data_IF_441664570604
#
_entry.id   IF_441664570604
#
_cell.length_a   1.000
_cell.length_b   1.000
_cell.length_c   1.000
_cell.angle_alpha   90.00
_cell.angle_beta   90.00
_cell.angle_gamma   90.00
#
_symmetry.space_group_name_H-M   'P 1'
#
loop_
_entity.id
_entity.type
_entity.pdbx_description
1 polymer ?
#
# COMPACT_ATOMS: atom_id res chain seq x y z
N UNK A 1 -31.00 -3.73 16.65
CA UNK A 1 -29.83 -3.88 16.40
C UNK A 1 -29.68 -3.33 14.61
N UNK A 2 -29.37 -2.80 13.97
CA UNK A 2 -29.64 -2.07 12.44
C UNK A 2 -28.70 -3.24 11.89
N UNK A 3 -28.92 -3.87 11.05
CA UNK A 3 -28.69 -5.06 9.51
C UNK A 3 -27.48 -4.68 9.85
N UNK A 4 -26.27 -5.71 9.61
CA UNK A 4 -24.69 -5.49 9.19
C UNK A 4 -24.66 -4.75 7.67
N UNK A 5 -26.03 -5.05 6.82
CA UNK A 5 -25.73 -4.45 5.57
C UNK A 5 -25.77 -2.73 5.68
N UNK A 6 -26.82 -2.07 6.49
CA UNK A 6 -27.05 -0.79 6.56
C UNK A 6 -26.20 -0.21 7.71
N UNK A 7 -25.49 -0.80 8.53
CA UNK A 7 -23.91 -0.31 8.74
C UNK A 7 -23.09 -0.16 8.02
N UNK A 8 -22.67 -1.18 6.76
CA UNK A 8 -21.98 -0.92 5.56
C UNK A 8 -22.13 -0.04 5.08
N UNK A 9 -23.07 0.06 4.67
CA UNK A 9 -23.90 1.02 3.91
C UNK A 9 -23.55 2.70 4.47
N UNK A 10 -24.03 3.01 5.62
CA UNK A 10 -23.70 4.29 6.32
C UNK A 10 -22.39 4.48 6.60
N UNK A 11 -21.15 3.60 6.80
CA UNK A 11 -20.16 3.75 7.14
C UNK A 11 -19.47 4.60 5.96
N UNK A 12 -19.36 3.58 4.46
CA UNK A 12 -19.32 3.79 3.51
C UNK A 12 -19.64 5.07 2.84
N UNK A 13 -20.93 5.71 3.13
CA UNK A 13 -21.28 7.49 2.85
C UNK A 13 -20.46 7.67 3.89
N UNK A 14 -20.42 7.41 5.24
CA UNK A 14 -19.38 8.71 6.11
C UNK A 14 -17.94 9.14 5.52
N UNK A 15 -17.26 7.62 5.37
CA UNK A 15 -16.11 7.79 4.51
C UNK A 15 -16.35 8.76 3.26
N UNK A 16 -16.95 8.31 2.19
CA UNK A 16 -17.38 9.38 0.95
C UNK A 16 -17.42 10.74 1.35
N UNK A 17 -18.37 10.92 2.71
CA UNK A 17 -18.59 12.26 2.46
C UNK A 17 -16.97 12.80 2.96
N UNK A 18 -16.37 12.35 3.83
CA UNK A 18 -15.19 12.96 4.30
C UNK A 18 -13.92 12.90 3.35
N UNK A 19 -14.04 12.19 2.32
CA UNK A 19 -13.01 12.35 1.59
C UNK A 19 -13.32 13.04 0.35
N UNK A 20 -14.64 13.27 0.22
CA UNK A 20 -15.25 14.05 -1.09
C UNK A 20 -15.16 15.84 -0.58
N UNK A 21 -15.11 16.05 0.67
CA UNK A 21 -15.19 17.22 1.48
C UNK A 21 -13.77 17.99 0.98
N UNK A 22 -12.43 17.31 1.27
CA UNK A 22 -11.27 18.04 0.57
C UNK A 22 -11.19 18.37 -1.01
N UNK A 23 -11.57 16.78 -1.32
CA UNK A 23 -11.77 16.65 -3.19
C UNK A 23 -12.49 18.06 -3.74
N UNK A 24 -13.34 18.06 -3.02
CA UNK A 24 -14.15 19.49 -3.19
C UNK A 24 -14.01 20.64 -3.03
N UNK A 25 -12.76 20.81 -2.28
CA UNK A 25 -12.43 22.51 -1.57
C UNK A 25 -13.40 22.90 -0.60
N UNK A 26 -14.32 21.97 -0.15
CA UNK A 26 -15.11 22.32 0.83
C UNK A 26 -16.00 23.55 0.30
N UNK A 27 -16.23 23.84 -0.64
CA UNK A 27 -17.55 23.95 -1.40
C UNK A 27 -18.74 23.93 -0.79
N UNK A 28 -19.32 25.12 -0.04
CA UNK A 28 -20.14 25.02 0.11
C UNK A 28 -21.23 25.90 -0.46
N UNK A 29 -22.36 25.90 -0.81
CA UNK A 29 -23.69 26.65 -1.51
C UNK A 29 -23.38 27.89 -0.81
N UNK A 30 -23.14 28.86 -1.60
CA UNK A 30 -23.85 30.29 -0.68
C UNK A 30 -22.64 31.06 -0.54
N UNK A 31 -21.57 30.09 0.36
CA UNK A 31 -20.39 30.60 1.10
C UNK A 31 -19.17 30.27 0.45
N UNK A 32 -18.72 29.77 -0.86
CA UNK A 32 -17.86 29.61 -1.79
C UNK A 32 -17.40 28.12 -1.44
N UNK A 33 -15.77 28.21 -1.63
CA UNK A 33 -14.74 27.09 -1.34
C UNK A 33 -13.47 27.74 -0.69
N UNK A 34 -13.04 27.09 -0.35
CA UNK A 34 -11.32 27.25 0.61
C UNK A 34 -10.24 26.83 -0.78
N UNK A 35 -9.20 27.31 -0.12
CA UNK A 35 -7.94 27.31 -1.70
C UNK A 35 -7.09 26.28 -0.95
N UNK A 36 -6.12 25.51 -1.50
CA UNK A 36 -5.48 24.54 -0.54
C UNK A 36 -4.32 25.89 -0.18
N UNK A 37 -3.83 26.81 -0.69
CA UNK A 37 -3.20 27.49 -0.13
C UNK A 37 -3.28 28.20 1.48
N UNK A 38 -4.49 28.50 1.80
CA UNK A 38 -5.10 28.61 2.95
C UNK A 38 -4.66 27.89 4.01
N UNK A 39 -4.41 26.34 3.53
CA UNK A 39 -4.27 25.84 4.73
C UNK A 39 -3.14 25.56 5.36
N UNK A 40 -2.74 26.20 6.91
CA UNK A 40 -1.71 25.99 7.34
C UNK A 40 -1.56 24.79 8.18
N UNK A 41 -0.37 24.54 6.78
CA UNK A 41 -0.13 22.73 6.99
C UNK A 41 1.40 23.01 7.52
N UNK A 42 1.84 21.89 8.37
CA UNK A 42 3.13 21.62 8.67
C UNK A 42 3.34 20.54 8.01
N UNK A 43 4.80 20.65 7.32
CA UNK A 43 5.46 19.29 6.66
C UNK A 43 5.39 18.09 7.32
N UNK A 44 6.49 18.19 8.25
CA UNK A 44 7.28 17.39 9.36
C UNK A 44 6.20 17.00 9.95
N UNK A 45 5.12 17.31 10.51
CA UNK A 45 4.29 16.63 11.46
C UNK A 45 3.21 15.32 10.12
N UNK A 46 2.71 16.64 9.07
CA UNK A 46 1.81 15.54 8.25
C UNK A 46 2.59 14.20 7.62
N UNK A 47 4.01 14.46 7.59
CA UNK A 47 4.71 13.11 7.10
C UNK A 47 5.08 12.13 8.40
N UNK A 48 4.75 12.71 9.38
CA UNK A 48 5.76 11.52 10.36
C UNK A 48 4.02 10.92 10.40
N UNK A 49 2.63 11.82 10.47
CA UNK A 49 1.86 10.71 10.87
C UNK A 49 1.52 9.92 10.11
N UNK A 50 1.73 9.98 8.52
CA UNK A 50 1.80 9.23 7.62
C UNK A 50 2.31 8.29 7.55
N UNK A 51 3.63 8.58 8.32
CA UNK A 51 4.78 7.21 8.21
C UNK A 51 4.45 6.39 9.62
N UNK A 52 3.58 7.14 11.01
CA UNK A 52 3.28 6.43 11.46
C UNK A 52 2.52 5.51 11.43
N UNK A 53 1.18 5.89 10.61
CA UNK A 53 -0.01 5.45 10.16
C UNK A 53 0.47 3.71 9.38
N UNK A 54 1.92 3.99 8.30
CA UNK A 54 2.25 3.04 7.45
C UNK A 54 2.71 1.76 8.39
N UNK A 55 3.12 2.14 9.29
CA UNK A 55 4.36 1.46 10.59
C UNK A 55 3.16 0.53 11.12
N UNK A 56 2.14 1.43 11.89
CA UNK A 56 0.86 0.79 12.50
C UNK A 56 0.17 -0.35 11.55
N UNK A 57 -0.06 -0.38 10.31
CA UNK A 57 -0.55 -1.12 9.49
C UNK A 57 0.14 -1.99 9.09
N UNK A 58 1.82 -2.23 8.80
CA UNK A 58 2.31 -2.88 8.70
C UNK A 58 2.76 -3.79 9.57
N UNK A 59 2.65 -3.57 11.22
CA UNK A 59 2.54 -3.99 11.95
C UNK A 59 1.16 -4.58 12.58
N UNK A 60 0.06 -4.12 12.24
CA UNK A 60 -0.92 -5.12 12.27
C UNK A 60 -0.91 -6.29 11.29
N UNK A 61 -0.15 -5.89 10.07
CA UNK A 61 -0.11 -7.55 9.11
C UNK A 61 0.97 -8.60 9.91
N UNK A 62 1.86 -8.02 10.73
CA UNK A 62 2.69 -8.43 10.98
C UNK A 62 2.04 -9.37 12.09
N UNK A 63 1.30 -8.76 13.38
CA UNK A 63 0.73 -9.44 14.17
C UNK A 63 -0.32 -10.36 13.70
N UNK A 64 -1.03 -10.43 12.67
CA UNK A 64 -2.84 -11.36 12.42
C UNK A 64 -1.82 -12.36 11.39
N UNK A 65 -0.50 -12.01 11.02
CA UNK A 65 0.25 -13.45 10.25
C UNK A 65 1.00 -14.35 11.71
N UNK A 66 1.63 -13.65 11.98
CA UNK A 66 2.23 -14.24 13.38
C UNK A 66 1.03 -14.83 14.50
N UNK A 67 0.12 -14.37 14.70
CA UNK A 67 -0.71 -15.08 15.31
C UNK A 67 -1.36 -16.46 14.26
N UNK A 68 -2.11 -15.97 13.25
CA UNK A 68 -2.58 -17.23 12.49
C UNK A 68 -1.48 -18.45 12.51
N UNK A 69 0.36 -18.29 12.02
CA UNK A 69 1.50 -19.21 12.19
C UNK A 69 1.51 -19.35 13.35
N UNK A 70 0.97 -19.02 14.69
CA UNK A 70 1.10 -19.38 15.91
C UNK A 70 0.09 -20.68 15.85
N UNK A 71 -0.63 -20.16 15.47
CA UNK A 71 -2.19 -21.30 15.59
C UNK A 71 -2.48 -22.59 14.94
N UNK A 72 -1.34 -22.44 13.50
CA UNK A 72 -0.77 -23.94 12.82
C UNK A 72 0.06 -25.00 13.47
N UNK A 73 0.01 -26.42 12.24
CA UNK A 73 0.93 -27.03 12.71
C UNK A 73 2.15 -26.43 11.94
N UNK A 74 3.64 -26.60 12.87
CA UNK A 74 4.69 -25.64 12.50
C UNK A 74 5.31 -27.01 11.20
N UNK A 75 4.51 -27.29 10.21
CA UNK A 75 5.33 -28.00 8.68
C UNK A 75 5.59 -26.80 7.96
N UNK A 76 6.45 -27.82 6.97
CA UNK A 76 7.38 -27.14 6.07
C UNK A 76 6.72 -25.67 4.99
N UNK A 77 5.13 -26.01 4.91
CA UNK A 77 4.88 -25.14 3.42
C UNK A 77 4.49 -23.90 4.52
N UNK A 78 4.33 -24.26 5.38
CA UNK A 78 3.54 -22.66 6.58
C UNK A 78 4.69 -21.84 7.21
N UNK A 79 5.74 -22.70 7.64
CA UNK A 79 7.08 -21.86 7.87
C UNK A 79 7.52 -21.12 7.14
N UNK A 80 7.71 -21.50 5.47
CA UNK A 80 7.83 -21.08 4.02
C UNK A 80 6.97 -19.65 4.00
N UNK A 81 5.89 -19.67 3.73
CA UNK A 81 4.18 -19.07 3.78
C UNK A 81 4.64 -17.84 4.63
N UNK A 82 5.29 -17.72 6.10
CA UNK A 82 5.35 -17.32 7.36
C UNK A 82 6.88 -16.16 6.79
N UNK A 83 7.83 -17.48 6.14
CA UNK A 83 9.01 -16.23 5.91
C UNK A 83 8.61 -15.30 4.62
N UNK A 84 8.11 -15.86 3.52
CA UNK A 84 7.48 -15.10 2.25
C UNK A 84 6.44 -13.65 2.70
N UNK A 85 5.72 -14.24 3.74
CA UNK A 85 4.81 -13.26 4.55
C UNK A 85 5.56 -11.96 5.09
N UNK A 86 6.77 -12.50 6.29
CA UNK A 86 7.59 -11.39 6.92
C UNK A 86 8.54 -10.63 5.59
N UNK A 87 9.64 -11.34 4.79
CA UNK A 87 9.89 -11.07 3.62
C UNK A 87 9.78 -9.84 3.04
N UNK A 88 8.15 -9.95 2.67
CA UNK A 88 7.02 -8.87 2.03
C UNK A 88 6.77 -7.85 2.45
N UNK A 89 6.58 -7.82 3.90
CA UNK A 89 6.40 -6.86 4.74
C UNK A 89 7.58 -5.84 4.83
N UNK A 90 8.68 -6.88 5.29
CA UNK A 90 10.27 -5.86 5.13
C UNK A 90 10.40 -5.04 4.09
N UNK A 91 9.62 -5.50 2.91
CA UNK A 91 10.36 -5.24 1.39
C UNK A 91 9.17 -3.96 1.17
N UNK A 92 7.96 -3.89 1.78
CA UNK A 92 6.76 -2.32 1.58
C UNK A 92 7.56 -1.31 2.73
N UNK A 93 8.30 -1.98 4.07
CA UNK A 93 8.60 -1.22 4.53
C UNK A 93 9.83 -0.49 4.17
N UNK A 94 10.84 -0.95 4.09
CA UNK A 94 11.86 -0.35 3.18
C UNK A 94 11.93 0.28 1.89
N UNK A 95 10.70 0.21 0.85
CA UNK A 95 10.26 1.07 -0.12
C UNK A 95 9.42 2.15 0.30
N UNK A 96 8.92 1.86 1.62
CA UNK A 96 8.07 3.28 1.89
C UNK A 96 9.16 4.31 2.73
N UNK A 97 9.84 3.83 3.48
CA UNK A 97 10.69 4.57 4.17
C UNK A 97 12.26 4.92 3.44
N UNK A 98 13.42 3.90 3.51
CA UNK A 98 14.42 4.07 2.90
C UNK A 98 14.49 5.12 1.53
N UNK A 99 13.34 5.01 0.78
CA UNK A 99 13.67 5.52 -1.16
C UNK A 99 13.03 6.55 -0.97
N UNK A 100 12.28 6.97 0.26
CA UNK A 100 11.23 8.03 -0.49
C UNK A 100 11.15 9.32 0.50
N UNK A 101 10.68 8.83 2.36
CA UNK A 101 10.25 9.87 2.93
C UNK A 101 11.38 11.10 2.82
N UNK A 102 12.38 10.86 3.26
CA UNK A 102 12.91 11.77 2.89
C UNK A 102 13.14 13.72 1.96
N UNK A 103 13.27 12.94 0.25
CA UNK A 103 12.49 13.78 -0.30
C UNK A 103 11.35 13.96 -0.42
N UNK A 104 10.21 13.44 0.00
CA UNK A 104 8.98 13.33 -0.07
C UNK A 104 8.83 14.83 0.89
N UNK A 105 9.61 14.84 2.15
CA UNK A 105 9.43 16.04 3.04
C UNK A 105 10.23 17.65 2.79
N UNK A 106 11.66 16.89 1.85
CA UNK A 106 12.05 18.82 1.39
C UNK A 106 11.12 18.95 0.17
N UNK A 107 10.65 18.17 -0.94
CA UNK A 107 9.53 18.40 -1.53
C UNK A 107 8.21 19.08 -1.16
N UNK A 108 7.77 18.68 -0.07
CA UNK A 108 6.90 19.74 0.86
C UNK A 108 7.12 20.62 1.66
N UNK A 109 8.33 20.66 1.97
CA UNK A 109 8.39 21.87 2.41
C UNK A 109 8.55 23.36 1.65
N UNK A 110 9.24 22.80 0.44
CA UNK A 110 9.68 23.67 -0.45
C UNK A 110 8.88 23.99 -1.43
N UNK A 111 7.56 23.33 -1.42
CA UNK A 111 6.35 23.85 -2.32
C UNK A 111 5.24 25.18 -2.55
N UNK A 112 4.96 25.34 -3.34
CA UNK A 112 4.70 26.41 -3.53
C UNK A 112 3.29 26.40 -2.75
N UNK A 113 2.14 25.73 -3.08
CA UNK A 113 1.16 25.46 -2.68
C UNK A 113 1.23 24.00 -1.87
N UNK A 114 1.48 23.59 -0.11
CA UNK A 114 1.57 22.76 0.64
C UNK A 114 0.15 22.01 0.90
N UNK A 115 -0.45 23.19 1.10
CA UNK A 115 -2.12 22.50 1.00
C UNK A 115 -2.73 21.13 -0.10
N UNK A 116 -2.37 21.68 -1.09
CA UNK A 116 -2.05 20.57 -2.44
C UNK A 116 -1.19 19.48 -2.11
N UNK A 117 -0.28 19.24 -2.05
CA UNK A 117 0.77 18.34 -1.60
C UNK A 117 0.04 17.51 -0.32
N UNK A 118 -0.18 18.08 0.99
CA UNK A 118 -0.49 17.67 1.65
C UNK A 118 -2.14 16.68 1.34
N UNK A 119 -2.93 17.12 0.67
CA UNK A 119 -4.10 16.66 -0.07
C UNK A 119 -3.79 15.55 -1.03
N UNK A 120 -2.68 15.83 -1.60
CA UNK A 120 -2.49 14.82 -2.77
C UNK A 120 -2.08 13.46 -2.66
N UNK A 121 -0.53 14.27 -2.01
CA UNK A 121 0.09 13.27 -1.36
C UNK A 121 0.03 12.41 -0.32
N UNK A 122 -0.11 13.05 0.42
CA UNK A 122 -0.81 12.53 2.08
C UNK A 122 -1.52 12.11 2.48
N UNK A 123 -3.02 12.54 1.48
CA UNK A 123 -4.00 11.94 2.15
C UNK A 123 -4.13 10.90 1.14
N UNK A 124 -4.60 11.36 -0.23
CA UNK A 124 -5.17 10.32 -1.34
C UNK A 124 -4.33 9.20 -1.82
N UNK A 125 -3.16 9.55 -2.22
CA UNK A 125 -2.35 8.22 -2.76
C UNK A 125 -1.48 7.66 -1.12
N UNK A 126 -2.11 8.06 0.37
CA UNK A 126 -1.75 7.16 0.98
C UNK A 126 -3.27 5.59 1.45
N UNK A 127 -4.37 5.96 0.32
CA UNK A 127 -4.91 5.21 1.18
C UNK A 127 -4.59 3.94 -0.22
N UNK A 128 -4.54 3.91 -1.33
CA UNK A 128 -4.05 2.74 -2.18
C UNK A 128 -2.69 2.03 -0.79
N UNK A 129 -1.73 2.84 -0.68
CA UNK A 129 -0.69 2.12 0.14
C UNK A 129 -1.25 1.25 1.26
N UNK A 130 -2.05 1.79 2.06
CA UNK A 130 -2.51 1.12 3.37
C UNK A 130 -3.73 0.21 2.79
N UNK A 131 -4.36 0.74 2.00
CA UNK A 131 -5.51 -0.66 1.35
C UNK A 131 -4.32 -1.68 0.70
N UNK A 132 -3.49 -1.78 -0.22
CA UNK A 132 -2.08 -2.46 -0.61
C UNK A 132 -1.79 -3.56 1.10
N UNK A 133 -1.04 -2.70 1.48
CA UNK A 133 -1.17 -3.69 2.60
C UNK A 133 -1.93 -4.08 3.70
N UNK A 134 -3.09 -3.77 3.34
CA UNK A 134 -4.20 -4.53 4.51
C UNK A 134 -4.66 -5.70 3.31
N UNK A 135 -4.22 -5.36 1.91
CA UNK A 135 -4.95 -6.76 1.30
C UNK A 135 -3.64 -7.80 1.24
N UNK A 136 -2.08 -7.48 1.37
CA UNK A 136 -1.35 -8.13 1.57
C UNK A 136 -1.42 -8.80 2.89
N UNK A 137 -1.64 -8.58 4.26
CA UNK A 137 -2.31 -8.70 5.38
C UNK A 137 -3.37 -10.23 5.47
N UNK A 138 -4.30 -10.00 4.13
CA UNK A 138 -5.27 -11.00 3.99
C UNK A 138 -4.15 -12.03 3.11
N UNK A 139 -4.38 -11.82 2.07
CA UNK A 139 -3.26 -12.83 1.37
C UNK A 139 -2.66 -13.18 2.20
N UNK A 140 -1.51 -13.25 2.80
CA UNK A 140 -1.00 -14.00 3.88
C UNK A 140 -1.20 -14.87 4.59
N UNK A 141 -2.42 -14.51 5.32
CA UNK A 141 -3.22 -15.38 5.94
C UNK A 141 -4.27 -16.19 5.03
N UNK A 142 -4.71 -15.94 3.92
CA UNK A 142 -5.25 -17.14 3.31
C UNK A 142 -3.60 -18.22 2.45
N UNK A 143 -2.66 -17.68 2.48
CA UNK A 143 -1.60 -18.49 1.85
C UNK A 143 -1.17 -19.36 2.83
N UNK A 144 -1.06 -18.98 4.68
CA UNK A 144 -0.37 -19.48 5.67
C UNK A 144 -2.01 -21.03 5.90
N UNK A 145 -2.96 -20.34 5.96
CA UNK A 145 -3.83 -21.72 5.73
C UNK A 145 -4.47 -22.59 4.94
N UNK A 146 -4.01 -22.06 3.26
CA UNK A 146 -3.90 -23.00 2.60
C UNK A 146 -2.87 -22.74 1.68
N UNK A 147 -1.51 -23.33 2.14
CA UNK A 147 -0.20 -23.35 1.14
C UNK A 147 -0.22 -23.83 -0.06
N UNK A 148 -1.44 -25.03 -0.29
CA UNK A 148 -1.29 -25.99 -1.67
C UNK A 148 -2.34 -24.80 -2.73
N UNK A 149 -3.07 -24.21 -2.35
CA UNK A 149 -4.76 -24.22 -3.26
C UNK A 149 -4.96 -22.96 -3.29
N UNK A 150 -5.07 -21.82 -3.92
CA UNK A 150 -6.11 -20.43 -3.81
C UNK A 150 -7.26 -20.45 -4.41
N UNK A 151 -8.23 -20.33 -4.12
CA UNK A 151 -9.26 -19.69 -5.27
C UNK A 151 -9.56 -18.57 -5.81
N UNK A 152 -9.73 -18.10 -6.80
CA UNK A 152 -9.75 -16.81 -7.61
C UNK A 152 -9.90 -15.62 -7.14
N UNK A 153 -10.59 -15.61 -6.27
CA UNK A 153 -10.66 -14.67 -4.94
C UNK A 153 -9.45 -14.27 -4.15
N UNK A 154 -8.66 -15.49 -3.65
CA UNK A 154 -7.18 -15.79 -3.00
C UNK A 154 -6.63 -15.03 -3.78
N UNK A 155 -6.17 -15.81 -5.04
CA UNK A 155 -5.46 -15.23 -6.31
C UNK A 155 -5.62 -13.70 -6.45
N UNK A 156 -6.81 -13.46 -6.93
CA UNK A 156 -6.72 -11.25 -6.99
C UNK A 156 -6.48 -10.95 -5.67
N UNK A 157 -6.35 -11.65 -4.79
CA UNK A 157 -6.17 -10.93 -3.34
C UNK A 157 -4.06 -10.85 -3.47
N UNK A 158 -3.77 -12.02 -3.50
CA UNK A 158 -1.92 -12.19 -3.45
C UNK A 158 -1.52 -11.49 -4.86
N UNK A 159 -2.15 -11.54 -5.52
CA UNK A 159 -1.60 -10.78 -6.91
C UNK A 159 -1.84 -8.81 -6.30
N UNK A 160 -3.12 -8.74 -5.97
CA UNK A 160 -4.02 -7.01 -6.10
C UNK A 160 -3.05 -6.47 -4.82
N UNK A 161 -2.88 -7.09 -3.68
CA UNK A 161 -2.18 -6.23 -2.65
C UNK A 161 -0.63 -5.77 -2.42
N UNK A 162 0.29 -6.74 -3.23
CA UNK A 162 1.61 -6.03 -3.69
C UNK A 162 1.03 -4.80 -5.06
N UNK A 163 0.26 -5.64 -5.88
CA UNK A 163 -0.12 -4.06 -7.34
C UNK A 163 -0.16 -3.09 -6.68
N UNK A 164 -1.40 -3.14 -5.80
CA UNK A 164 -2.35 -1.72 -4.73
C UNK A 164 -0.92 -0.70 -3.84
N UNK A 165 -0.57 -2.07 -3.69
CA UNK A 165 0.88 -1.01 -2.43
C UNK A 165 2.14 -0.12 -3.77
N UNK A 166 2.26 -1.31 -4.53
CA UNK A 166 3.47 -0.72 -5.73
C UNK A 166 2.71 0.51 -6.15
N UNK A 167 1.20 0.30 -6.85
CA UNK A 167 0.64 1.66 -7.04
C UNK A 167 0.84 3.16 -6.59
N UNK A 168 -0.01 2.88 -5.49
CA UNK A 168 0.17 3.96 -4.53
C UNK A 168 1.40 4.30 -4.22
N UNK A 169 2.46 3.64 -3.42
CA UNK A 169 3.63 4.21 -3.29
C UNK A 169 4.46 4.60 -4.65
N UNK A 170 4.35 4.50 -5.70
CA UNK A 170 5.00 4.55 -6.87
C UNK A 170 4.44 6.12 -7.03
N UNK A 171 2.96 6.26 -7.38
CA UNK A 171 2.44 7.11 -7.28
C UNK A 171 2.39 8.53 -6.26
N UNK A 172 2.89 8.55 -5.29
CA UNK A 172 3.91 9.00 -3.86
C UNK A 172 4.52 9.41 -4.13
N UNK A 173 5.79 8.66 -4.63
CA UNK A 173 7.33 8.96 -4.95
C UNK A 173 6.64 10.28 -6.27
N UNK A 174 6.24 9.52 -7.15
CA UNK A 174 6.07 10.34 -8.64
C UNK A 174 5.36 12.14 -8.18
N UNK A 175 4.59 12.12 -7.01
CA UNK A 175 3.89 13.39 -7.20
C UNK A 175 4.75 13.96 -6.11
N UNK A 176 5.43 13.61 -5.66
CA UNK A 176 7.02 14.29 -4.83
C UNK A 176 7.81 14.56 -4.71
N UNK A 177 8.68 13.99 -6.12
CA UNK A 177 10.41 14.12 -6.57
C UNK A 177 9.87 14.55 -7.69
N UNK A 178 9.09 15.58 -8.31
CA UNK A 178 9.20 16.41 -9.69
C UNK A 178 9.73 15.61 -11.09
N UNK A 179 9.67 14.43 -11.16
CA UNK A 179 10.06 13.47 -12.14
C UNK A 179 8.99 13.41 -13.04
N UNK A 180 9.27 13.17 -14.27
CA UNK A 180 8.32 13.28 -15.56
C UNK A 180 7.74 11.90 -15.53
N UNK A 181 8.24 10.61 -14.76
CA UNK A 181 7.63 9.59 -14.72
C UNK A 181 7.55 9.18 -13.12
N UNK A 182 6.58 7.92 -13.19
CA UNK A 182 6.84 7.29 -11.94
C UNK A 182 8.34 6.39 -11.76
N UNK A 183 8.78 6.16 -10.73
CA UNK A 183 9.69 5.19 -10.75
C UNK A 183 9.93 3.93 -11.53
N UNK A 184 10.56 3.68 -12.42
CA UNK A 184 11.19 2.66 -13.56
C UNK A 184 10.69 1.33 -12.80
N UNK A 185 11.07 0.79 -11.57
CA UNK A 185 11.31 -0.01 -10.38
C UNK A 185 9.83 -0.40 -10.43
N UNK A 186 9.09 0.67 -9.57
CA UNK A 186 7.24 0.12 -9.44
C UNK A 186 6.73 -0.47 -10.87
N UNK A 187 7.21 0.25 -11.88
CA UNK A 187 6.05 -0.21 -13.22
C UNK A 187 6.76 -1.82 -13.72
N UNK A 188 7.64 -1.86 -13.21
CA UNK A 188 8.13 -3.05 -14.08
C UNK A 188 7.72 -4.16 -12.42
N UNK A 189 7.62 -3.84 -11.50
CA UNK A 189 7.19 -4.76 -10.59
C UNK A 189 5.79 -5.00 -10.75
N UNK A 190 4.66 -3.26 -10.93
CA UNK A 190 3.68 -3.98 -11.31
C UNK A 190 3.35 -4.78 -12.93
N UNK A 191 3.89 -4.67 -13.77
CA UNK A 191 4.14 -5.42 -15.02
C UNK A 191 4.37 -6.56 -14.63
N UNK A 192 5.43 -7.60 -13.90
CA UNK A 192 5.86 -8.32 -13.79
C UNK A 192 4.74 -9.22 -12.75
N UNK A 193 3.74 -8.40 -11.81
CA UNK A 193 2.62 -9.28 -11.18
C UNK A 193 1.32 -9.32 -12.20
N UNK A 194 1.30 -8.34 -12.88
CA UNK A 194 0.41 -8.24 -14.17
C UNK A 194 0.54 -9.58 -15.13
N UNK A 195 2.32 -9.77 -15.52
CA UNK A 195 1.84 -11.24 -16.48
C UNK A 195 1.96 -12.05 -15.39
N UNK A 196 2.32 -12.36 -14.10
CA UNK A 196 1.92 -13.11 -13.47
C UNK A 196 0.52 -14.15 -13.66
N UNK A 197 -0.40 -12.88 -13.70
CA UNK A 197 -2.04 -13.22 -13.71
C UNK A 197 -2.56 -13.69 -14.09
N UNK A 198 -1.89 -14.48 -15.63
CA UNK A 198 -2.95 -14.80 -16.16
C UNK A 198 -2.58 -16.43 -15.78
N UNK A 199 -1.23 -17.06 -15.45
CA UNK A 199 -0.88 -18.45 -15.10
C UNK A 199 -1.54 -18.76 -13.89
N UNK A 200 -1.48 -17.26 -13.00
CA UNK A 200 -1.82 -18.02 -11.64
C UNK A 200 -3.94 -17.73 -11.67
N UNK A 201 -4.80 -17.46 -12.58
CA UNK A 201 -5.62 -17.47 -12.96
C UNK A 201 -5.71 -18.78 -13.15
N UNK A 202 -4.89 -19.31 -14.14
CA UNK A 202 -5.33 -20.63 -14.52
C UNK A 202 -4.41 -21.90 -14.46
N UNK A 203 -3.94 -21.20 -12.42
CA UNK A 203 -4.25 -21.97 -11.19
C UNK A 203 -2.59 -23.02 -11.79
N UNK A 204 -1.59 -22.27 -12.44
CA UNK A 204 -0.20 -22.63 -12.53
C UNK A 204 0.47 -23.12 -11.38
N UNK A 205 0.52 -22.35 -10.33
CA UNK A 205 1.10 -21.93 -9.57
C UNK A 205 0.35 -22.21 -7.57
N UNK A 206 0.78 -23.34 -6.58
CA UNK A 206 -0.13 -23.20 -5.11
C UNK A 206 -0.11 -21.42 -4.86
N UNK A 207 -0.97 -21.24 -3.88
CA UNK A 207 -0.89 -20.30 -2.88
C UNK A 207 0.82 -19.71 -2.42
N UNK A 208 1.39 -20.80 -2.02
CA UNK A 208 2.89 -20.17 -1.69
C UNK A 208 3.41 -20.40 -2.52
N UNK A 209 3.54 -20.67 -3.73
CA UNK A 209 4.68 -20.12 -4.79
C UNK A 209 3.81 -19.04 -5.32
N UNK A 210 3.08 -18.64 -5.10
CA UNK A 210 2.50 -17.68 -5.63
C UNK A 210 2.46 -16.37 -4.99
N UNK A 211 2.30 -16.44 -3.51
CA UNK A 211 2.85 -15.79 -2.22
C UNK A 211 4.15 -15.57 -2.57
N UNK A 212 5.52 -16.77 -2.38
CA UNK A 212 6.63 -16.24 -2.86
C UNK A 212 7.14 -15.41 -3.75
N UNK A 213 6.66 -15.53 -5.08
CA UNK A 213 6.66 -14.64 -6.43
C UNK A 213 6.32 -13.43 -6.20
N UNK A 214 5.10 -12.92 -5.53
CA UNK A 214 5.09 -11.91 -4.90
C UNK A 214 5.35 -10.89 -4.22
N UNK A 215 6.38 -11.79 -3.25
CA UNK A 215 6.67 -11.08 -2.04
C UNK A 215 8.19 -11.18 -2.93
N UNK A 216 8.58 -12.01 -3.62
CA UNK A 216 10.05 -11.54 -4.40
C UNK A 216 9.58 -10.79 -5.13
N UNK A 217 8.65 -10.28 -5.97
CA UNK A 217 8.33 -8.93 -6.53
C UNK A 217 9.03 -7.77 -5.81
N UNK A 218 8.41 -7.71 -4.72
CA UNK A 218 7.94 -6.63 -3.90
C UNK A 218 9.90 -6.33 -3.31
N UNK A 219 10.20 -7.16 -3.37
CA UNK A 219 12.38 -7.16 -2.83
C UNK A 219 13.11 -7.29 -3.40
N UNK A 220 12.45 -7.26 -5.44
CA UNK A 220 13.19 -6.88 -6.32
C UNK A 220 13.00 -5.84 -6.72
N UNK A 221 12.06 -5.19 -6.37
CA UNK A 221 11.93 -3.58 -6.86
C UNK A 221 12.43 -2.41 -5.73
N UNK A 222 12.49 -3.22 -4.26
CA UNK A 222 13.73 -2.62 -3.10
C UNK A 222 15.08 -2.51 -3.46
N UNK A 223 15.43 -3.44 -4.20
CA UNK A 223 16.55 -3.59 -4.30
C UNK A 223 17.23 -2.53 -5.30
N UNK A 224 16.57 -2.63 -6.46
CA UNK A 224 16.63 -1.80 -7.61
C UNK A 224 16.64 -0.37 -7.26
N UNK A 225 15.51 0.05 -6.68
CA UNK A 225 15.51 1.45 -5.91
C UNK A 225 16.48 1.76 -5.31
N UNK A 226 16.87 1.10 -4.36
CA UNK A 226 18.36 1.38 -3.72
C UNK A 226 19.26 1.46 -3.87
N UNK A 227 20.01 0.35 -5.13
CA UNK A 227 20.80 0.40 -5.91
C UNK A 227 20.74 1.84 -6.94
N UNK A 228 20.08 1.84 -7.65
CA UNK A 228 19.44 3.28 -8.44
C UNK A 228 20.11 4.36 -7.43
N UNK A 229 19.53 4.41 -6.49
CA UNK A 229 19.91 5.75 -5.36
C UNK A 229 21.31 6.06 -4.88
N UNK A 230 22.27 5.23 -5.12
CA UNK A 230 23.68 4.84 -4.48
C UNK A 230 24.35 5.49 -5.65
N UNK A 231 23.95 5.78 -7.40
CA UNK A 231 24.31 5.89 -8.21
C UNK A 231 24.01 7.41 -8.46
N UNK A 232 23.08 8.02 -8.07
CA UNK A 232 22.40 9.28 -8.01
C UNK A 232 22.90 10.57 -7.41
#
# INVERSE_FOLDING_TARGET
MSDPQSRLAWWTAAIAIEFIGPFAYYRVPGMGASTTTDWDVDPHHMAERCGLFVIIALGESLLITGATFAGLAWETPQLLAFIAAFVGTVAMWWLYFDTGSGRAIHHFEHAADRGRVARLAYTYLHIPIVAGIILCAVADELVLVHPDHASNAGIATILGGPFLYLLGNGLFKWATNQRRLPPISHLVGMGLLLALSPFAFGHAFSALALGGLTSGTLVLVALWEWRALQQA
#
